data_IF_997346544670
#
_entry.id   IF_997346544670
#
_cell.length_a   1.000
_cell.length_b   1.000
_cell.length_c   1.000
_cell.angle_alpha   90.00
_cell.angle_beta   90.00
_cell.angle_gamma   90.00
#
_symmetry.space_group_name_H-M   'P 1'
#
loop_
_entity.id
_entity.type
_entity.pdbx_description
1 polymer ?
#
# COMPACT_ATOMS: atom_id res chain seq x y z
N UNK A 1 3.08 0.58 2.50
CA UNK A 1 5.15 0.51 1.59
C UNK A 1 5.53 -0.18 1.76
N UNK A 2 6.17 -0.99 3.31
CA UNK A 2 6.76 -2.16 3.33
C UNK A 2 6.73 -3.12 2.31
N UNK A 3 5.72 -3.62 1.63
CA UNK A 3 5.86 -4.72 0.44
C UNK A 3 6.96 -3.84 -0.51
N UNK A 4 6.48 -2.35 -1.41
CA UNK A 4 6.82 -1.93 -2.45
C UNK A 4 8.15 -1.66 -2.33
N UNK A 5 8.92 -1.33 -0.91
CA UNK A 5 10.29 -1.21 -0.56
C UNK A 5 11.17 -1.16 -1.66
N UNK A 6 11.27 -2.67 -2.30
CA UNK A 6 11.77 -3.72 -3.18
C UNK A 6 11.27 -3.17 -4.74
N UNK A 7 10.34 -2.51 -4.80
CA UNK A 7 9.66 -2.43 -6.06
C UNK A 7 10.86 -2.49 -7.01
N UNK A 8 12.03 -1.46 -7.21
CA UNK A 8 12.66 -0.69 -7.88
C UNK A 8 13.97 -1.86 -8.32
N UNK A 9 14.28 -3.41 -7.54
CA UNK A 9 14.74 -3.79 -7.59
C UNK A 9 14.23 -4.99 -8.53
N UNK A 10 12.96 -5.05 -8.55
CA UNK A 10 12.66 -6.55 -9.39
C UNK A 10 13.10 -7.22 -10.34
N UNK A 11 13.68 -6.00 -11.73
CA UNK A 11 14.34 -6.34 -12.58
C UNK A 11 15.51 -7.11 -12.47
N UNK A 12 16.05 -6.60 -11.26
CA UNK A 12 17.72 -7.03 -10.80
C UNK A 12 17.24 -8.67 -10.25
N UNK A 13 16.39 -8.48 -9.71
CA UNK A 13 15.67 -10.05 -8.80
C UNK A 13 14.93 -10.43 -10.10
N UNK A 14 14.25 -10.66 -11.04
CA UNK A 14 14.24 -11.16 -12.24
C UNK A 14 15.10 -11.69 -13.02
N UNK A 15 16.27 -11.04 -12.88
CA UNK A 15 17.60 -11.42 -13.92
C UNK A 15 18.26 -12.59 -13.28
N UNK A 16 17.93 -12.40 -11.67
CA UNK A 16 18.74 -13.59 -11.18
C UNK A 16 17.79 -14.89 -11.35
N UNK A 17 16.67 -14.80 -10.86
CA UNK A 17 15.54 -15.56 -11.10
C UNK A 17 14.93 -15.77 -12.53
N UNK A 18 15.62 -16.27 -13.35
CA UNK A 18 15.42 -15.80 -14.84
C UNK A 18 13.97 -17.14 -15.08
N UNK A 19 14.64 -18.02 -14.61
CA UNK A 19 13.70 -19.55 -14.46
C UNK A 19 12.28 -19.66 -13.82
N UNK A 20 12.23 -18.29 -13.23
CA UNK A 20 10.85 -18.15 -12.45
C UNK A 20 10.07 -17.50 -13.43
N UNK A 21 8.70 -17.81 -13.48
CA UNK A 21 8.05 -17.04 -13.94
C UNK A 21 7.57 -15.79 -13.20
N UNK A 22 7.68 -14.49 -14.11
CA UNK A 22 7.40 -13.30 -13.86
C UNK A 22 6.37 -12.81 -12.74
N UNK A 23 5.90 -13.67 -12.36
CA UNK A 23 4.70 -13.47 -11.21
C UNK A 23 4.67 -13.84 -10.06
N UNK A 24 6.10 -14.53 -9.81
CA UNK A 24 6.36 -15.08 -8.55
C UNK A 24 7.56 -13.99 -8.06
N UNK A 25 8.15 -13.22 -9.02
CA UNK A 25 8.89 -12.38 -8.65
C UNK A 25 7.51 -11.22 -8.16
N UNK A 26 6.99 -11.01 -9.34
CA UNK A 26 5.88 -9.96 -8.67
C UNK A 26 5.33 -10.22 -7.08
N UNK A 27 5.17 -11.36 -6.85
CA UNK A 27 4.65 -12.02 -5.38
C UNK A 27 5.72 -11.38 -4.34
N UNK A 28 6.93 -10.93 -4.86
CA UNK A 28 7.47 -10.67 -3.25
C UNK A 28 7.16 -9.37 -3.35
N UNK A 29 6.41 -8.18 -3.64
CA UNK A 29 5.68 -7.34 -3.07
C UNK A 29 4.08 -7.72 -2.70
N UNK A 30 3.79 -8.41 -3.60
CA UNK A 30 1.94 -8.78 -3.14
C UNK A 30 2.03 -9.46 -2.19
N UNK A 31 2.88 -10.44 -1.69
CA UNK A 31 2.47 -11.66 -0.73
C UNK A 31 2.42 -11.37 0.80
N UNK A 32 2.85 -10.29 0.81
CA UNK A 32 3.39 -9.44 2.47
C UNK A 32 1.35 -8.98 2.20
N UNK A 33 0.93 -8.44 1.10
CA UNK A 33 -0.23 -7.79 1.84
C UNK A 33 -1.33 -9.44 2.02
N UNK A 34 -1.05 -10.23 1.48
CA UNK A 34 -2.31 -11.81 2.23
C UNK A 34 -1.88 -11.84 3.46
N UNK A 35 -0.87 -11.85 4.04
CA UNK A 35 -0.25 -12.02 5.11
C UNK A 35 -1.09 -11.35 6.24
N UNK A 36 -0.59 -9.67 5.36
CA UNK A 36 -1.06 -8.83 6.60
C UNK A 36 -2.78 -8.96 6.54
N UNK A 37 -3.60 -9.00 6.01
CA UNK A 37 -5.11 -9.68 6.49
C UNK A 37 -4.88 -10.83 6.98
N UNK A 38 -4.58 -11.87 6.30
CA UNK A 38 -5.00 -13.06 7.45
C UNK A 38 -4.66 -12.47 9.00
N UNK A 39 -3.39 -12.31 9.46
CA UNK A 39 -3.06 -11.46 10.47
C UNK A 39 -4.11 -10.28 11.36
N UNK A 40 -3.94 -9.29 10.63
CA UNK A 40 -5.69 -8.86 11.44
C UNK A 40 -6.65 -9.69 11.83
N UNK A 41 -6.89 -10.53 11.08
CA UNK A 41 -8.15 -11.72 11.61
C UNK A 41 -7.85 -12.06 13.00
N UNK A 42 -6.62 -12.28 13.22
CA UNK A 42 -5.87 -13.21 14.56
C UNK A 42 -5.68 -12.07 15.50
N UNK A 43 -6.01 -10.83 15.12
CA UNK A 43 -5.10 -9.66 15.86
C UNK A 43 -5.49 -9.10 16.68
N UNK A 44 -7.25 -9.44 17.32
CA UNK A 44 -7.56 -9.43 18.37
C UNK A 44 -7.35 -10.34 19.22
N UNK A 45 -7.02 -11.38 19.01
CA UNK A 45 -6.70 -12.86 20.17
C UNK A 45 -5.09 -12.46 20.33
N UNK A 46 -4.28 -11.93 19.38
CA UNK A 46 -3.03 -11.40 19.95
C UNK A 46 -2.88 -10.76 20.79
N UNK A 47 -3.87 -9.67 20.84
CA UNK A 47 -3.90 -8.51 21.74
C UNK A 47 -4.29 -9.18 23.06
N UNK A 48 -5.27 -10.26 23.31
CA UNK A 48 -5.58 -10.53 24.42
C UNK A 48 -4.53 -11.79 25.33
N UNK A 49 -3.72 -12.10 24.83
CA UNK A 49 -2.61 -12.51 24.91
C UNK A 49 -1.12 -11.91 25.55
N UNK A 50 -0.95 -11.18 24.77
CA UNK A 50 0.35 -10.62 24.37
C UNK A 50 0.49 -9.30 24.61
N UNK A 51 1.20 -8.51 25.69
CA UNK A 51 1.45 -6.87 25.60
C UNK A 51 1.60 -6.10 25.18
N UNK A 52 0.90 -4.90 24.73
CA UNK A 52 1.37 -4.11 23.25
C UNK A 52 2.65 -3.86 23.08
N UNK A 53 3.59 -3.83 24.02
CA UNK A 53 5.05 -3.53 23.60
C UNK A 53 5.61 -5.13 23.26
N UNK A 54 5.19 -5.79 23.92
CA UNK A 54 5.56 -7.59 22.66
C UNK A 54 5.57 -7.61 21.54
N UNK A 55 4.21 -7.40 21.33
CA UNK A 55 3.45 -7.27 20.08
C UNK A 55 4.33 -6.60 19.03
N UNK A 56 4.62 -5.04 19.73
CA UNK A 56 5.20 -3.78 18.76
C UNK A 56 6.74 -4.49 18.02
N UNK A 57 7.35 -5.28 19.46
CA UNK A 57 8.82 -6.05 19.31
C UNK A 57 8.79 -7.04 18.08
N UNK A 58 8.26 -8.19 18.42
CA UNK A 58 7.48 -9.06 17.33
C UNK A 58 7.72 -8.79 16.15
N UNK A 59 6.16 -7.63 16.33
CA UNK A 59 5.73 -7.54 14.81
C UNK A 59 7.87 -6.71 14.31
N UNK A 60 7.97 -5.90 14.66
CA UNK A 60 9.45 -5.03 14.13
C UNK A 60 10.50 -6.10 14.21
N UNK A 61 10.67 -7.70 15.23
CA UNK A 61 11.10 -8.43 14.91
C UNK A 61 10.85 -9.19 13.55
N UNK A 62 9.67 -9.60 13.09
CA UNK A 62 9.45 -10.37 12.16
C UNK A 62 9.52 -9.63 10.41
N UNK A 63 9.11 -8.38 10.69
CA UNK A 63 9.43 -7.14 9.98
C UNK A 63 10.55 -7.44 9.25
N UNK A 64 11.73 -7.08 10.54
CA UNK A 64 13.24 -6.92 9.97
C UNK A 64 13.84 -8.47 9.58
N UNK A 65 13.55 -9.40 10.25
CA UNK A 65 14.22 -10.54 10.12
C UNK A 65 14.08 -11.39 8.93
N UNK A 66 12.39 -11.57 8.65
CA UNK A 66 11.65 -11.59 7.36
C UNK A 66 12.52 -11.11 6.16
N UNK A 67 12.35 -9.52 6.49
CA UNK A 67 12.74 -8.68 5.44
C UNK A 67 14.56 -8.91 4.80
N UNK A 68 15.00 -8.85 5.58
CA UNK A 68 16.60 -9.20 5.61
C UNK A 68 17.31 -10.42 5.10
N UNK A 69 16.41 -11.66 5.62
CA UNK A 69 16.83 -13.05 5.77
C UNK A 69 16.45 -12.97 3.77
N UNK A 70 15.22 -12.68 3.33
CA UNK A 70 14.83 -12.85 2.02
C UNK A 70 16.17 -12.77 0.72
N UNK A 71 17.15 -12.04 1.36
CA UNK A 71 18.33 -12.32 0.33
C UNK A 71 19.30 -12.96 0.97
N UNK A 72 19.17 -13.96 1.81
CA UNK A 72 20.00 -15.14 1.90
C UNK A 72 19.64 -16.09 0.84
N UNK A 73 18.61 -16.62 0.03
CA UNK A 73 17.93 -17.99 -0.28
C UNK A 73 17.86 -17.63 -1.75
N UNK A 74 18.92 -18.30 -2.52
CA UNK A 74 18.56 -18.79 -4.26
C UNK A 74 17.48 -19.43 -4.25
N UNK A 75 16.34 -19.59 -3.56
CA UNK A 75 15.18 -20.17 -3.99
C UNK A 75 13.90 -19.16 -3.51
N UNK A 76 13.00 -19.03 -4.55
CA UNK A 76 12.25 -17.89 -4.63
C UNK A 76 10.73 -18.32 -3.89
N UNK A 77 10.87 -19.47 -3.55
CA UNK A 77 9.93 -20.19 -2.75
C UNK A 77 10.11 -19.92 -1.20
N UNK A 78 11.92 -20.04 -0.84
CA UNK A 78 11.87 -19.56 0.16
C UNK A 78 11.96 -17.82 0.47
N UNK A 79 12.33 -17.05 -0.51
CA UNK A 79 12.10 -15.63 -0.19
C UNK A 79 10.86 -15.45 -0.09
N UNK A 80 9.74 -15.97 -0.62
CA UNK A 80 8.27 -15.79 -0.27
C UNK A 80 7.54 -15.94 0.78
N UNK A 81 8.45 -16.60 1.75
CA UNK A 81 7.62 -17.33 2.73
C UNK A 81 8.60 -16.36 3.53
N UNK A 82 9.66 -15.92 3.51
CA UNK A 82 10.19 -14.85 4.34
C UNK A 82 9.70 -13.44 4.11
N UNK A 83 9.09 -12.69 2.72
CA UNK A 83 7.92 -11.83 2.61
C UNK A 83 6.72 -12.25 3.26
N UNK A 84 6.20 -13.29 3.24
CA UNK A 84 5.02 -13.65 4.26
C UNK A 84 5.35 -13.59 5.56
N UNK A 85 6.10 -13.17 6.42
CA UNK A 85 7.03 -13.16 7.65
C UNK A 85 6.70 -11.31 7.86
N UNK A 86 7.26 -11.27 6.65
CA UNK A 86 7.10 -9.70 6.85
C UNK A 86 5.74 -8.90 6.71
N UNK A 87 4.80 -9.51 6.37
CA UNK A 87 3.34 -9.67 6.12
C UNK A 87 2.67 -9.64 7.38
N UNK A 88 3.34 -10.56 8.25
CA UNK A 88 2.58 -11.01 9.56
C UNK A 88 2.92 -9.75 10.69
N UNK A 89 4.35 -9.54 10.53
CA UNK A 89 5.10 -8.36 11.12
C UNK A 89 4.67 -7.06 11.18
N UNK A 90 4.26 -6.57 9.72
CA UNK A 90 3.08 -5.58 9.12
C UNK A 90 1.57 -5.61 9.59
N UNK A 91 1.07 -6.65 9.79
CA UNK A 91 -0.04 -6.78 9.99
C UNK A 91 0.14 -6.62 11.76
N UNK A 92 0.58 -6.78 12.23
CA UNK A 92 0.59 -6.62 13.62
C UNK A 92 0.92 -4.69 14.28
N UNK A 93 2.21 -4.32 13.20
CA UNK A 93 2.14 -3.47 13.56
C UNK A 93 1.42 -2.05 13.29
N UNK A 94 0.25 -2.31 12.32
CA UNK A 94 -0.44 -1.34 11.34
C UNK A 94 -1.70 -0.96 12.25
N UNK A 95 -2.34 -2.15 12.80
CA UNK A 95 -3.48 -1.58 14.09
C UNK A 95 -2.90 -1.05 15.66
N UNK A 96 -1.81 -1.66 15.69
CA UNK A 96 -0.82 -0.97 17.29
C UNK A 96 -0.50 0.25 17.14
N UNK A 97 0.10 0.78 15.22
CA UNK A 97 0.31 2.43 15.40
C UNK A 97 -0.46 2.97 15.47
N UNK A 98 -1.64 2.96 15.34
CA UNK A 98 -2.67 3.81 15.52
C UNK A 98 -3.70 3.67 16.42
N UNK A 99 -3.28 2.12 17.25
CA UNK A 99 -4.03 2.14 18.46
C UNK A 99 -3.71 2.85 19.69
N UNK A 100 -2.08 2.49 19.80
CA UNK A 100 -1.16 3.37 20.46
C UNK A 100 -1.41 4.60 20.70
N UNK A 101 -0.78 5.48 19.35
CA UNK A 101 -1.75 6.70 19.46
C UNK A 101 -3.09 7.36 20.17
N UNK A 102 -4.16 6.57 19.86
CA UNK A 102 -5.16 6.90 20.52
C UNK A 102 -5.34 6.67 22.49
N UNK A 103 -4.55 5.91 22.21
CA UNK A 103 -4.63 4.87 23.85
C UNK A 103 -3.82 6.27 25.11
N UNK A 104 -2.51 6.72 24.12
CA UNK A 104 -1.38 7.39 25.07
C UNK A 104 -2.08 8.74 25.09
N UNK A 105 -2.66 9.65 23.96
CA UNK A 105 -2.81 10.96 23.74
C UNK A 105 -3.93 11.25 23.73
N UNK A 106 -4.71 12.79 24.67
CA UNK A 106 -5.91 13.09 24.57
C UNK A 106 -6.72 13.45 23.23
N UNK A 107 -7.94 13.43 23.23
CA UNK A 107 -8.66 13.34 21.92
C UNK A 107 -8.17 14.40 20.64
N UNK A 108 -7.63 15.78 21.48
CA UNK A 108 -7.18 16.79 20.81
C UNK A 108 -5.81 17.03 19.93
N UNK A 109 -5.13 16.14 20.01
CA UNK A 109 -3.83 15.63 20.18
C UNK A 109 -4.02 14.70 18.78
N UNK A 110 -5.08 13.93 19.02
CA UNK A 110 -4.64 12.51 18.18
C UNK A 110 -4.83 13.08 17.00
N UNK A 111 -5.78 14.07 15.85
CA UNK A 111 -6.10 14.18 14.75
C UNK A 111 -4.68 14.78 14.23
N UNK A 112 -3.84 16.00 14.94
CA UNK A 112 -2.59 16.11 14.52
C UNK A 112 -1.31 15.09 14.69
N UNK A 113 -1.59 14.11 15.41
CA UNK A 113 -0.53 12.49 15.93
C UNK A 113 -0.42 11.79 14.65
N UNK A 114 -1.89 11.28 14.00
CA UNK A 114 -2.27 10.58 13.32
C UNK A 114 -1.85 10.90 11.71
N UNK A 115 -1.82 12.78 11.56
CA UNK A 115 -1.57 13.23 10.14
C UNK A 115 0.00 12.83 10.41
N UNK A 116 1.00 13.43 11.45
CA UNK A 116 1.60 13.52 11.74
C UNK A 116 2.76 11.80 11.19
N UNK A 117 2.18 11.00 11.39
CA UNK A 117 2.22 9.36 11.43
C UNK A 117 2.10 9.28 10.19
N UNK A 118 0.67 9.60 9.30
CA UNK A 118 0.90 9.53 8.02
C UNK A 118 1.65 10.10 6.80
N UNK A 119 2.38 11.23 7.26
CA UNK A 119 3.55 11.89 7.14
C UNK A 119 4.59 10.91 6.80
N UNK A 120 5.36 10.67 8.36
CA UNK A 120 6.09 9.69 8.36
C UNK A 120 6.25 8.17 7.67
N UNK A 121 4.88 7.56 7.56
CA UNK A 121 4.50 6.94 6.54
C UNK A 121 5.33 6.21 5.10
N UNK A 122 4.73 7.84 4.39
CA UNK A 122 4.91 8.39 2.84
C UNK A 122 6.69 8.32 3.38
N UNK A 123 7.06 9.40 4.08
CA UNK A 123 8.67 10.08 4.30
C UNK A 123 9.46 8.56 4.30
N UNK A 124 9.02 7.81 5.20
CA UNK A 124 9.74 6.23 5.44
C UNK A 124 9.81 5.52 3.75
N UNK A 125 8.25 5.50 2.85
CA UNK A 125 8.18 4.68 1.64
C UNK A 125 9.08 5.32 0.90
N UNK A 126 9.27 6.84 0.43
CA UNK A 126 10.77 7.44 -0.23
C UNK A 126 11.86 7.16 0.02
N UNK A 127 12.15 7.32 1.18
CA UNK A 127 13.71 6.64 1.64
C UNK A 127 13.73 5.31 1.33
N UNK A 128 13.00 4.33 2.07
CA UNK A 128 13.00 2.75 1.50
C UNK A 128 13.35 2.46 0.61
N UNK A 129 12.59 2.91 -0.41
CA UNK A 129 12.49 2.86 -1.93
C UNK A 129 13.88 3.28 -2.94
N UNK A 130 14.25 4.56 -2.27
CA UNK A 130 15.45 4.80 -2.67
C UNK A 130 16.41 4.53 -2.14
N UNK A 131 17.06 3.95 -0.91
CA UNK A 131 17.49 2.70 -0.55
C UNK A 131 18.00 1.71 -0.87
N UNK A 132 16.38 1.18 -1.56
CA UNK A 132 16.14 -0.31 -2.18
C UNK A 132 16.59 -0.42 -3.71
N UNK A 133 16.67 0.69 -4.36
CA UNK A 133 16.81 1.14 -5.12
C UNK A 133 18.88 1.41 -5.32
N UNK A 134 19.14 1.76 -4.97
CA UNK A 134 20.63 2.22 -4.38
C UNK A 134 21.41 0.84 -4.34
N UNK A 135 20.92 0.05 -3.28
CA UNK A 135 21.07 -1.64 -2.80
C UNK A 135 21.64 -2.31 -3.65
N UNK A 136 20.10 -2.07 -4.50
CA UNK A 136 19.90 -3.23 -5.75
C UNK A 136 21.00 -3.14 -6.96
N UNK A 137 21.36 -1.79 -7.01
CA UNK A 137 23.12 -1.20 -8.13
C UNK A 137 24.18 -2.13 -7.56
N UNK A 138 24.01 -2.15 -6.06
CA UNK A 138 25.59 -3.79 -5.70
C UNK A 138 25.12 -4.81 -5.98
N UNK A 139 23.75 -5.25 -5.73
CA UNK A 139 23.38 -6.68 -5.86
C UNK A 139 21.72 -6.61 -5.51
N UNK A 140 21.06 -7.66 -6.32
CA UNK A 140 19.77 -8.02 -5.77
C UNK A 140 19.80 -8.71 -4.18
N UNK A 141 20.65 -8.94 -3.48
CA UNK A 141 20.37 -9.12 -1.72
C UNK A 141 20.66 -8.49 -0.90
N UNK A 142 21.62 -7.47 -1.36
CA UNK A 142 21.36 -5.71 -0.83
C UNK A 142 20.42 -5.01 -0.58
N UNK A 143 19.26 -5.20 -2.03
CA UNK A 143 18.49 -4.51 -1.98
C UNK A 143 16.93 -4.99 -0.76
N UNK A 144 17.09 -6.29 -0.05
CA UNK A 144 16.87 -6.55 1.09
C UNK A 144 17.38 -5.81 2.60
N UNK A 145 18.71 -5.43 2.53
CA UNK A 145 19.06 -4.73 3.46
C UNK A 145 18.12 -3.44 3.86
N UNK A 146 17.39 -2.84 2.65
CA UNK A 146 16.54 -1.90 3.89
C UNK A 146 15.90 -2.11 5.20
N UNK A 147 15.58 -3.59 5.00
CA UNK A 147 15.13 -3.79 5.95
C UNK A 147 15.60 -3.66 7.37
N UNK A 148 17.27 -3.38 7.48
CA UNK A 148 17.68 -2.76 8.66
C UNK A 148 17.71 -1.75 9.18
N UNK A 149 16.74 -1.17 8.44
CA UNK A 149 15.40 0.42 9.26
C UNK A 149 14.81 -0.09 10.50
N UNK A 150 14.62 -1.36 10.31
CA UNK A 150 14.00 -1.92 11.46
C UNK A 150 14.40 -1.62 12.73
N UNK A 151 15.74 -2.50 12.78
CA UNK A 151 16.22 -2.30 13.96
C UNK A 151 16.57 -0.84 13.96
N UNK A 152 16.52 0.35 14.04
CA UNK A 152 16.58 1.47 14.50
C UNK A 152 14.88 1.76 15.48
N UNK A 153 14.01 1.08 14.83
CA UNK A 153 12.63 1.42 15.31
C UNK A 153 12.80 0.47 16.45
N UNK A 154 13.28 -1.10 16.63
CA UNK A 154 13.24 -1.84 18.03
C UNK A 154 13.80 -0.95 18.93
N UNK A 155 15.54 -0.77 18.66
CA UNK A 155 16.55 0.09 19.44
C UNK A 155 14.97 1.20 20.26
N UNK A 156 14.70 2.18 19.21
CA UNK A 156 13.68 2.96 19.82
C UNK A 156 12.63 2.79 20.65
N UNK A 157 11.83 1.61 19.97
CA UNK A 157 10.88 0.79 20.81
C UNK A 157 11.32 0.51 22.17
N UNK A 158 12.75 -0.57 22.08
CA UNK A 158 13.23 -0.75 23.75
C UNK A 158 13.28 0.24 24.61
N UNK A 159 13.91 1.30 23.94
CA UNK A 159 14.26 2.79 25.03
C UNK A 159 13.11 3.07 25.37
N UNK A 160 12.30 3.84 24.63
CA UNK A 160 10.76 4.87 24.82
C UNK A 160 9.48 4.00 25.32
N UNK A 161 9.04 2.90 24.19
CA UNK A 161 8.27 2.22 24.76
C UNK A 161 7.68 1.90 26.50
N UNK A 162 6.73 2.03 26.98
CA UNK A 162 6.69 1.68 28.61
C UNK A 162 6.50 0.18 28.74
N UNK A 163 7.19 -0.31 29.40
CA UNK A 163 7.08 -1.69 29.95
C UNK A 163 5.75 -2.19 30.78
N UNK A 164 4.92 -1.56 31.24
CA UNK A 164 3.66 -0.97 31.98
C UNK A 164 2.94 -1.22 30.74
N UNK A 165 1.66 -2.40 30.82
CA UNK A 165 0.86 -2.54 29.72
C UNK A 165 -0.05 -1.16 29.63
N UNK A 166 -0.83 -1.27 28.65
CA UNK A 166 -1.97 -0.09 28.48
C UNK A 166 -3.06 -0.29 29.64
N UNK A 167 -3.65 0.20 30.46
CA UNK A 167 -5.06 -0.26 31.18
C UNK A 167 -5.79 -0.29 29.89
N UNK A 168 -6.19 -1.85 29.60
CA UNK A 168 -7.10 -2.33 28.81
C UNK A 168 -8.12 -1.17 29.32
N UNK A 169 -8.64 -0.53 28.00
CA UNK A 169 -10.12 -0.17 28.02
C UNK A 169 -10.69 -1.50 27.36
N UNK A 170 -11.15 -2.33 27.69
CA UNK A 170 -12.06 -3.51 27.21
C UNK A 170 -12.57 -2.86 26.12
N UNK A 171 -12.42 -3.82 25.04
CA UNK A 171 -13.21 -3.15 23.67
C UNK A 171 -14.28 -3.44 24.34
N UNK A 172 -15.35 -2.40 23.80
CA UNK A 172 -16.90 -2.18 24.54
C UNK A 172 -17.18 -3.35 23.30
N UNK A 173 -17.87 -4.21 24.04
CA UNK A 173 -18.16 -5.20 23.60
C UNK A 173 -20.01 -5.55 22.98
N UNK A 174 -20.33 -3.95 22.89
CA UNK A 174 -21.49 -3.17 22.70
C UNK A 174 -21.59 -2.95 21.07
N UNK A 175 -20.20 -3.28 20.19
CA UNK A 175 -20.59 -2.89 18.87
C UNK A 175 -21.05 -4.08 17.73
N UNK A 176 -20.94 -5.08 18.50
CA UNK A 176 -21.10 -6.12 17.38
C UNK A 176 -22.74 -6.59 17.20
N UNK A 177 -23.67 -5.83 17.88
CA UNK A 177 -25.48 -6.42 17.39
C UNK A 177 -25.74 -4.44 16.64
N UNK A 178 -25.41 -3.64 16.70
CA UNK A 178 -26.46 -2.87 15.51
C UNK A 178 -26.09 -3.14 14.28
N UNK A 179 -26.85 -3.40 13.61
CA UNK A 179 -26.48 -3.21 11.64
C UNK A 179 -26.30 -1.78 11.76
N UNK A 180 -25.05 -1.24 11.28
CA UNK A 180 -25.09 -0.01 10.44
C UNK A 180 -26.07 0.78 9.64
N UNK A 181 -26.58 1.60 9.83
CA UNK A 181 -27.96 2.63 9.23
C UNK A 181 -27.39 2.71 7.65
N UNK A 182 -27.49 1.22 6.58
CA UNK A 182 -27.78 1.58 5.09
C UNK A 182 -27.20 0.22 5.23
N UNK A 183 -27.16 -1.02 5.60
CA UNK A 183 -26.47 -1.45 5.57
C UNK A 183 -25.34 -2.19 4.23
N UNK A 184 -24.73 -3.35 4.34
CA UNK A 184 -23.50 -3.91 3.67
C UNK A 184 -23.17 -3.62 2.27
N UNK A 185 -24.86 -3.17 2.26
CA UNK A 185 -24.83 -2.83 0.37
C UNK A 185 -24.41 -1.43 -0.14
N UNK A 186 -24.39 -0.61 0.73
CA UNK A 186 -24.06 1.21 1.07
C UNK A 186 -22.94 0.96 0.69
N UNK A 187 -21.93 0.43 1.71
CA UNK A 187 -20.69 0.18 1.88
C UNK A 187 -19.76 -0.25 0.52
N UNK A 188 -20.57 -1.47 -0.10
CA UNK A 188 -20.01 -2.64 -1.06
C UNK A 188 -19.70 -1.10 -2.29
N UNK A 189 -20.03 0.03 -2.45
CA UNK A 189 -19.69 0.91 -3.43
C UNK A 189 -18.42 1.75 -3.10
N UNK A 190 -17.88 1.42 -2.09
CA UNK A 190 -16.23 2.10 -1.37
C UNK A 190 -15.14 1.58 -1.33
N UNK A 191 -16.07 -0.16 -0.86
CA UNK A 191 -15.03 -1.29 -0.85
C UNK A 191 -14.51 -1.89 -2.35
N UNK A 192 -15.54 -1.41 -3.35
CA UNK A 192 -14.93 -2.12 -4.74
C UNK A 192 -14.59 -0.87 -5.41
N UNK A 193 -14.97 0.47 -4.99
CA UNK A 193 -14.09 1.62 -5.13
C UNK A 193 -12.36 1.46 -4.98
N UNK A 194 -12.61 1.38 -3.71
CA UNK A 194 -10.89 1.24 -2.88
C UNK A 194 -10.21 -0.29 -3.44
N UNK A 195 -11.02 -1.39 -4.28
CA UNK A 195 -10.58 -2.75 -4.28
C UNK A 195 -9.67 -2.04 -6.28
N UNK A 196 -10.74 -1.22 -6.98
CA UNK A 196 -10.54 -0.58 -8.00
C UNK A 196 -9.31 0.38 -8.12
N UNK A 197 -9.01 1.13 -7.13
CA UNK A 197 -7.97 2.20 -6.42
C UNK A 197 -6.78 1.38 -6.63
N UNK A 198 -6.41 0.30 -5.81
CA UNK A 198 -5.78 -0.47 -5.42
C UNK A 198 -5.31 -1.58 -6.35
N UNK A 199 -5.80 -2.08 -6.75
CA UNK A 199 -5.52 -2.89 -8.06
C UNK A 199 -4.77 -1.92 -9.66
N UNK A 200 -5.39 -0.90 -9.38
CA UNK A 200 -4.69 0.09 -10.69
C UNK A 200 -3.67 0.85 -10.05
N UNK A 201 -3.00 1.37 -8.81
CA UNK A 201 -1.74 1.79 -8.27
C UNK A 201 -1.10 0.42 -8.22
N UNK A 202 -1.23 -0.65 -7.22
CA UNK A 202 0.09 -1.62 -7.00
C UNK A 202 0.19 -2.63 -8.64
N UNK A 203 -0.25 -2.08 -9.85
CA UNK A 203 0.23 -2.68 -11.11
C UNK A 203 1.76 -1.52 -11.74
N UNK A 204 1.74 -0.38 -11.18
CA UNK A 204 3.13 0.54 -11.55
C UNK A 204 3.79 -0.05 -10.41
N UNK A 205 3.98 -0.30 -9.08
CA UNK A 205 5.58 -0.79 -8.44
C UNK A 205 5.31 -2.68 -8.64
N UNK A 206 4.90 -3.02 -8.92
CA UNK A 206 4.73 -4.25 -9.75
C UNK A 206 5.32 -4.45 -10.86
N UNK A 207 5.42 -3.74 -11.68
CA UNK A 207 5.65 -3.80 -13.22
C UNK A 207 6.68 -2.78 -13.93
N UNK A 208 6.49 -1.61 -12.98
CA UNK A 208 7.32 -0.49 -13.81
C UNK A 208 8.33 -0.37 -13.91
N UNK A 209 9.52 -1.13 -12.65
CA UNK A 209 10.98 -1.56 -13.33
C UNK A 209 11.30 -2.49 -13.88
N UNK A 210 9.96 -3.89 -14.04
CA UNK A 210 10.04 -4.84 -15.15
C UNK A 210 10.02 -3.64 -16.59
N UNK A 211 8.78 -3.18 -16.95
CA UNK A 211 8.51 -2.92 -18.38
C UNK A 211 9.59 -1.58 -18.97
N UNK A 212 9.96 -0.84 -17.65
CA UNK A 212 11.38 0.35 -17.94
C UNK A 212 11.97 -0.89 -18.25
N UNK A 213 12.72 -1.48 -17.70
CA UNK A 213 14.11 -1.86 -18.32
C UNK A 213 13.98 -2.74 -19.12
N UNK A 214 12.65 -3.73 -19.75
CA UNK A 214 12.43 -3.88 -21.35
C UNK A 214 12.65 -2.90 -21.97
N UNK A 215 12.15 -2.00 -22.19
CA UNK A 215 12.61 -0.79 -23.22
C UNK A 215 13.97 0.06 -23.18
N UNK A 216 14.73 -0.35 -21.83
CA UNK A 216 15.78 0.34 -22.63
C UNK A 216 16.11 1.54 -22.39
N UNK A 217 15.26 2.68 -22.48
CA UNK A 217 15.46 3.78 -22.38
C UNK A 217 15.35 4.62 -21.59
N UNK A 218 15.50 3.96 -20.24
CA UNK A 218 15.78 4.54 -18.82
C UNK A 218 16.44 3.54 -17.62
N UNK A 219 17.85 4.17 -18.12
CA UNK A 219 18.78 3.50 -16.92
C UNK A 219 18.45 3.19 -15.90
N UNK A 220 18.58 2.13 -15.48
CA UNK A 220 18.36 0.76 -13.99
C UNK A 220 18.80 2.03 -13.21
N UNK A 221 19.32 2.95 -13.22
CA UNK A 221 19.67 3.38 -11.53
C UNK A 221 18.64 5.42 -11.35
N UNK A 222 17.81 5.12 -12.86
CA UNK A 222 16.86 6.02 -12.17
C UNK A 222 15.76 5.52 -12.17
N UNK A 223 15.19 4.51 -12.05
CA UNK A 223 13.87 3.62 -11.92
C UNK A 223 13.81 4.02 -10.27
N UNK A 224 14.79 3.94 -9.27
CA UNK A 224 14.12 3.85 -8.19
C UNK A 224 14.14 5.07 -7.22
N UNK A 225 14.82 6.31 -8.47
CA UNK A 225 14.84 7.76 -8.16
C UNK A 225 13.20 8.11 -8.62
N UNK A 226 12.53 7.46 -9.74
CA UNK A 226 11.39 8.08 -10.14
C UNK A 226 10.18 7.38 -9.51
N UNK A 227 10.35 5.97 -9.07
CA UNK A 227 9.74 5.45 -8.57
C UNK A 227 9.09 6.37 -6.99
N UNK A 228 10.77 6.90 -5.80
CA UNK A 228 10.67 7.52 -5.34
C UNK A 228 9.58 8.79 -5.28
N UNK A 229 10.08 9.15 -6.46
CA UNK A 229 9.59 10.72 -7.47
C UNK A 229 8.09 10.22 -6.87
N UNK A 230 7.26 9.16 -7.50
CA UNK A 230 5.81 8.74 -7.46
C UNK A 230 5.47 9.00 -6.27
N UNK A 231 5.92 8.23 -5.12
CA UNK A 231 5.60 7.75 -3.98
C UNK A 231 5.91 9.89 -3.11
N UNK A 232 6.78 10.66 -3.52
CA UNK A 232 6.68 12.09 -2.79
C UNK A 232 5.21 12.87 -3.17
N UNK A 233 5.03 12.27 -4.88
CA UNK A 233 4.19 13.05 -5.41
C UNK A 233 2.73 13.01 -4.65
N UNK A 234 2.77 11.52 -4.22
CA UNK A 234 1.38 10.75 -3.28
C UNK A 234 1.70 11.67 -2.41
N UNK A 235 2.75 11.98 -1.52
CA UNK A 235 2.60 13.18 0.03
C UNK A 235 1.94 13.89 -0.83
N UNK A 236 2.44 14.65 -1.52
CA UNK A 236 1.57 15.93 -1.77
C UNK A 236 0.36 16.00 -2.05
N UNK A 237 -0.34 14.65 -3.21
CA UNK A 237 -1.93 14.49 -3.26
C UNK A 237 -2.36 14.16 -1.90
N UNK A 238 -2.17 13.86 -0.89
CA UNK A 238 -2.33 13.93 0.28
C UNK A 238 -2.66 14.87 1.27
N UNK A 239 -1.88 15.70 0.96
CA UNK A 239 -1.86 16.84 1.88
C UNK A 239 -2.78 18.34 1.12
N UNK A 240 -2.56 17.56 -0.11
CA UNK A 240 -3.63 18.88 -0.93
C UNK A 240 -4.75 18.34 -0.76
N UNK A 241 -5.39 17.01 -1.16
CA UNK A 241 -6.38 16.58 -0.46
C UNK A 241 -7.46 17.38 -0.22
N UNK A 242 -7.83 18.15 0.64
CA UNK A 242 -8.53 19.06 1.67
C UNK A 242 -9.00 20.02 0.16
N UNK A 243 -7.70 20.29 -0.33
CA UNK A 243 -7.90 21.77 -1.25
C UNK A 243 -9.00 21.55 -2.08
N UNK A 244 -8.00 19.82 -2.90
CA UNK A 244 -8.58 19.73 -3.69
C UNK A 244 -10.04 19.36 -3.54
N UNK A 245 -11.05 18.78 -2.65
CA UNK A 245 -11.90 18.64 -2.26
C UNK A 245 -12.94 19.31 -2.31
N UNK A 246 -12.40 20.77 -1.59
CA UNK A 246 -12.92 22.23 -1.41
C UNK A 246 -13.40 22.81 -2.81
N UNK A 247 -12.27 22.91 -3.68
CA UNK A 247 -12.54 23.66 -5.11
C UNK A 247 -13.15 22.48 -6.16
N UNK A 248 -12.98 21.20 -6.26
CA UNK A 248 -13.73 20.11 -7.12
C UNK A 248 -15.12 19.51 -6.83
N UNK A 249 -15.10 19.35 -5.16
CA UNK A 249 -16.69 19.18 -4.98
C UNK A 249 -16.62 17.95 -5.06
N UNK A 250 -18.13 17.71 -5.45
CA UNK A 250 -18.64 16.98 -6.41
C UNK A 250 -18.09 16.04 -7.36
N UNK A 251 -16.73 16.43 -7.73
CA UNK A 251 -16.27 15.90 -8.71
C UNK A 251 -15.03 15.50 -8.43
N UNK A 252 -14.64 15.93 -6.88
CA UNK A 252 -13.84 15.16 -6.48
C UNK A 252 -13.62 13.56 -6.55
N UNK A 253 -14.80 12.80 -6.77
CA UNK A 253 -14.75 11.03 -7.07
C UNK A 253 -14.19 10.84 -8.07
N UNK A 254 -14.02 11.83 -9.16
CA UNK A 254 -13.61 11.45 -11.11
C UNK A 254 -11.83 11.68 -10.63
N UNK A 255 -11.87 12.49 -10.07
CA UNK A 255 -10.40 12.90 -9.83
C UNK A 255 -9.08 12.00 -10.42
N UNK A 256 -9.13 11.07 -8.70
CA UNK A 256 -8.11 10.12 -8.56
C UNK A 256 -8.08 9.13 -9.78
N UNK A 257 -9.28 8.74 -10.47
CA UNK A 257 -9.35 7.57 -11.84
C UNK A 257 -9.05 8.35 -12.67
N UNK A 258 -8.97 9.69 -12.89
CA UNK A 258 -9.09 10.27 -14.17
C UNK A 258 -7.63 10.86 -14.31
N UNK A 259 -6.67 10.57 -13.29
CA UNK A 259 -5.37 10.88 -13.07
C UNK A 259 -4.10 9.35 -13.11
N UNK A 260 -5.23 8.23 -12.87
CA UNK A 260 -4.64 7.33 -13.41
C UNK A 260 -4.84 6.94 -14.31
N UNK A 261 -5.42 7.26 -15.09
CA UNK A 261 -6.39 7.05 -16.70
C UNK A 261 -5.06 7.65 -17.77
N UNK A 262 -4.78 8.93 -17.06
CA UNK A 262 -4.03 9.72 -17.59
C UNK A 262 -2.85 9.46 -17.65
N UNK A 263 -2.22 8.74 -16.13
CA UNK A 263 -0.89 8.78 -16.04
C UNK A 263 -0.50 7.08 -16.63
N UNK A 264 -1.37 6.21 -16.85
CA UNK A 264 -1.10 4.87 -17.58
C UNK A 264 -1.28 5.37 -19.18
N UNK A 265 -2.00 6.38 -19.87
CA UNK A 265 -1.94 6.69 -21.31
C UNK A 265 -0.59 7.35 -21.86
N UNK A 266 -0.34 7.97 -20.74
CA UNK A 266 1.28 8.49 -20.66
C UNK A 266 2.17 7.82 -20.66
N UNK A 267 2.33 6.77 -19.85
CA UNK A 267 3.36 5.71 -19.57
C UNK A 267 3.32 4.73 -20.76
N UNK A 268 2.35 4.47 -21.77
CA UNK A 268 2.06 3.40 -22.77
C UNK A 268 2.15 4.30 -23.96
N UNK A 269 1.81 5.67 -24.60
CA UNK A 269 2.03 5.74 -25.77
C UNK A 269 2.86 7.52 -25.80
N UNK A 270 3.16 7.86 -24.94
CA UNK A 270 4.43 8.79 -24.65
C UNK A 270 5.66 8.07 -25.00
N UNK A 271 5.72 7.30 -24.07
CA UNK A 271 7.78 6.81 -24.36
C UNK A 271 8.36 7.66 -23.61
N UNK A 272 9.61 7.14 -23.46
CA UNK A 272 10.37 8.28 -22.50
C UNK A 272 10.70 8.86 -21.64
N UNK A 273 11.57 9.68 -21.27
CA UNK A 273 11.85 10.47 -19.71
C UNK A 273 10.35 11.15 -19.83
N UNK A 274 9.56 11.85 -20.58
CA UNK A 274 8.79 12.73 -20.19
C UNK A 274 7.76 12.32 -20.03
N UNK A 275 7.45 10.78 -21.03
CA UNK A 275 6.49 9.86 -20.48
C UNK A 275 5.79 9.11 -19.04
N UNK A 276 7.16 8.91 -18.89
CA UNK A 276 7.51 8.38 -17.14
C UNK A 276 7.62 9.03 -16.30
N UNK A 277 7.71 10.44 -16.55
CA UNK A 277 8.38 10.96 -15.08
C UNK A 277 6.77 11.53 -15.03
N UNK A 278 6.17 12.20 -15.87
CA UNK A 278 4.88 12.89 -15.90
C UNK A 278 3.85 11.74 -15.62
N UNK A 279 4.20 10.69 -16.05
CA UNK A 279 2.89 8.97 -16.17
C UNK A 279 3.05 8.39 -14.12
N UNK A 280 4.36 8.08 -13.62
CA UNK A 280 4.49 8.44 -12.78
C UNK A 280 4.20 9.08 -11.24
N UNK A 281 4.37 10.40 -12.18
CA UNK A 281 3.62 11.36 -11.13
C UNK A 281 2.30 11.96 -10.78
N UNK A 282 1.22 11.58 -12.07
CA UNK A 282 0.24 11.25 -12.13
C UNK A 282 -0.38 10.63 -11.35
N UNK A 283 -0.09 9.03 -11.67
CA UNK A 283 -0.09 7.68 -10.79
C UNK A 283 -0.01 7.89 -9.21
N UNK A 284 1.24 8.79 -8.82
CA UNK A 284 1.65 8.90 -7.38
C UNK A 284 0.50 9.61 -6.75
N UNK A 285 0.20 10.94 -7.38
CA UNK A 285 -0.69 11.89 -7.11
C UNK A 285 -1.79 10.86 -7.16
N UNK A 286 -2.58 10.50 -7.83
CA UNK A 286 -4.13 9.91 -7.87
C UNK A 286 -4.16 8.84 -6.54
N UNK A 287 -2.78 8.31 -6.27
CA UNK A 287 -3.07 6.88 -4.96
C UNK A 287 -2.91 8.06 -3.65
N UNK A 288 -2.48 9.31 -3.36
CA UNK A 288 -2.39 10.03 -2.63
C UNK A 288 -3.52 10.70 -2.15
N UNK A 289 -4.21 11.26 -3.43
CA UNK A 289 -5.83 12.05 -3.16
C UNK A 289 -6.56 11.20 -2.88
N UNK A 290 -7.15 9.87 -3.68
CA UNK A 290 -8.06 8.75 -3.40
C UNK A 290 -7.94 8.00 -2.61
N UNK A 291 -6.96 7.64 -1.58
CA UNK A 291 -7.04 6.79 -0.73
C UNK A 291 -8.00 7.60 0.60
N UNK A 292 -7.46 8.52 0.74
CA UNK A 292 -7.98 9.93 1.80
C UNK A 292 -9.51 9.97 1.32
N UNK A 293 -9.73 10.19 0.14
CA UNK A 293 -10.99 10.59 -0.55
C UNK A 293 -12.57 9.15 0.18
N UNK A 294 -11.80 8.41 -0.50
CA UNK A 294 -12.56 7.44 -0.09
C UNK A 294 -12.57 7.03 1.22
N UNK A 295 -11.60 6.98 2.43
CA UNK A 295 -11.73 6.59 3.40
C UNK A 295 -13.02 7.96 4.25
N UNK A 296 -12.20 9.05 3.80
CA UNK A 296 -13.40 9.91 4.72
C UNK A 296 -14.75 10.37 4.25
N UNK A 297 -15.22 9.72 3.12
CA UNK A 297 -16.14 9.38 2.30
C UNK A 297 -17.46 8.38 2.81
N UNK A 298 -16.79 7.26 3.00
CA UNK A 298 -17.02 5.99 3.59
C UNK A 298 -17.36 6.00 4.97
N UNK A 299 -16.23 6.72 5.93
CA UNK A 299 -16.38 7.47 7.32
C UNK A 299 -17.29 8.46 7.34
N UNK A 300 -17.67 9.35 6.61
CA UNK A 300 -18.89 10.16 7.04
C UNK A 300 -20.25 9.56 6.57
N UNK A 301 -20.06 8.59 5.72
CA UNK A 301 -21.65 7.78 5.63
C UNK A 301 -21.47 6.45 7.09
N UNK A 302 -21.19 6.05 7.45
CA UNK A 302 -21.10 4.93 8.75
C UNK A 302 -21.25 5.99 9.61
N UNK A 303 -21.27 6.94 10.03
CA UNK A 303 -20.76 8.15 11.14
C UNK A 303 -20.12 6.82 12.54
N UNK A 304 -20.73 6.87 13.37
CA UNK A 304 -19.92 6.01 14.88
C UNK A 304 -19.81 4.72 14.57
N UNK A 305 -20.30 4.01 13.50
CA UNK A 305 -19.98 3.03 13.27
C UNK A 305 -18.86 2.72 12.33
N UNK A 306 -17.92 3.65 11.98
CA UNK A 306 -16.89 3.87 10.91
C UNK A 306 -15.70 3.21 11.32
N UNK A 307 -15.54 3.30 12.26
CA UNK A 307 -14.03 2.66 12.74
C UNK A 307 -14.42 1.18 12.99
N UNK A 308 -15.19 0.80 13.29
CA UNK A 308 -15.56 -0.66 13.91
C UNK A 308 -16.27 -1.05 12.75
N UNK A 309 -16.35 -1.14 11.57
CA UNK A 309 -17.42 -1.99 10.62
C UNK A 309 -16.51 -1.57 8.93
N UNK A 310 -16.45 -0.28 8.59
CA UNK A 310 -16.14 0.13 7.40
C UNK A 310 -14.46 0.19 7.28
N UNK A 311 -13.69 0.46 8.06
CA UNK A 311 -12.37 0.98 8.35
C UNK A 311 -11.41 -0.60 7.86
N UNK A 312 -11.94 -1.63 8.87
CA UNK A 312 -11.64 -2.98 8.38
C UNK A 312 -11.81 -3.54 6.84
N UNK A 313 -13.30 -3.15 6.76
CA UNK A 313 -13.65 -3.91 5.17
C UNK A 313 -12.71 -2.37 4.07
N UNK A 314 -11.86 -1.42 4.36
CA UNK A 314 -11.30 -0.82 3.68
C UNK A 314 -10.12 -1.08 3.12
N UNK A 315 -9.45 -1.90 4.48
CA UNK A 315 -8.34 -2.04 4.47
C UNK A 315 -7.95 -3.17 4.29
N UNK A 316 -9.05 -4.57 4.21
CA UNK A 316 -8.77 -5.76 3.27
C UNK A 316 -8.92 -5.66 2.03
N UNK A 317 -9.94 -4.57 1.78
CA UNK A 317 -10.01 -4.21 -0.30
C UNK A 317 -8.68 -4.02 -0.40
N UNK A 318 -8.02 -3.27 0.23
CA UNK A 318 -6.28 -2.46 0.19
C UNK A 318 -5.71 -3.52 -0.30
N UNK A 319 -5.62 -4.66 0.74
CA UNK A 319 -4.48 -5.33 1.03
C UNK A 319 -4.64 -6.46 -0.17
N UNK A 320 -5.95 -7.24 -0.05
CA UNK A 320 -6.24 -8.05 -1.15
C UNK A 320 -6.18 -7.60 -2.38
N UNK A 321 -6.58 -6.34 -2.76
CA UNK A 321 -6.22 -5.82 -4.70
C UNK A 321 -4.63 -6.14 -4.66
N UNK A 322 -3.77 -5.40 -3.68
CA UNK A 322 -2.18 -5.60 -3.59
C UNK A 322 -1.66 -7.17 -4.24
N UNK A 323 -2.75 -7.98 -3.22
CA UNK A 323 -2.35 -9.19 -3.19
C UNK A 323 -2.33 -10.22 -4.87
N UNK A 324 -3.77 -9.86 -5.24
CA UNK A 324 -4.34 -10.37 -6.58
C UNK A 324 -4.19 -9.40 -8.00
N UNK A 325 -3.63 -8.21 -7.61
CA UNK A 325 -3.17 -7.55 -8.94
C UNK A 325 -1.98 -9.08 -10.13
N UNK A 326 -1.15 -8.99 -9.29
CA UNK A 326 -0.01 -9.87 -9.88
C UNK A 326 -0.85 -11.16 -10.58
N UNK A 327 -1.74 -11.64 -9.85
CA UNK A 327 -2.80 -13.27 -10.17
C UNK A 327 -3.36 -12.71 -11.29
N UNK A 328 -4.22 -11.75 -11.18
CA UNK A 328 -5.17 -11.01 -12.31
C UNK A 328 -4.64 -10.97 -13.71
N UNK A 329 -3.11 -10.11 -13.31
CA UNK A 329 -2.06 -9.63 -14.76
C UNK A 329 -2.14 -11.43 -15.24
N UNK A 330 -1.56 -12.53 -14.82
CA UNK A 330 -0.77 -13.29 -15.12
C UNK A 330 -2.35 -13.88 -15.49
N UNK A 331 -3.28 -14.37 -15.10
CA UNK A 331 -4.95 -14.53 -15.73
C UNK A 331 -4.77 -13.94 -16.96
N UNK A 332 -4.76 -12.79 -17.21
CA UNK A 332 -4.92 -12.16 -18.72
C UNK A 332 -4.04 -12.51 -19.08
N UNK A 333 -2.22 -12.61 -19.27
CA UNK A 333 -1.62 -13.35 -19.91
C UNK A 333 -1.38 -14.45 -20.29
N UNK A 334 -1.95 -15.31 -19.93
CA UNK A 334 -2.43 -16.69 -20.02
C UNK A 334 -4.19 -16.63 -21.57
N UNK A 335 -4.35 -15.43 -21.26
CA UNK A 335 -5.72 -15.72 -22.19
C UNK A 335 -5.26 -15.07 -23.59
N UNK A 336 -4.41 -13.56 -23.47
CA UNK A 336 -4.37 -12.81 -24.68
C UNK A 336 -2.70 -13.21 -24.93
N UNK A 337 -2.04 -13.84 -24.43
CA UNK A 337 -0.53 -14.33 -24.94
C UNK A 337 0.26 -13.04 -24.17
N UNK A 338 1.41 -13.01 -24.57
CA UNK A 338 2.71 -12.21 -24.04
C UNK A 338 2.77 -10.88 -25.10
N UNK A 339 1.91 -9.82 -24.16
CA UNK A 339 1.98 -8.69 -25.29
C UNK A 339 2.97 -7.33 -24.49
N UNK A 340 3.67 -6.58 -25.35
CA UNK A 340 4.45 -5.77 -24.99
C UNK A 340 3.60 -4.33 -23.90
N UNK A 341 3.80 -4.22 -23.25
CA UNK A 341 2.93 -3.43 -22.13
C UNK A 341 1.77 -3.82 -21.90
N UNK A 342 1.80 -4.87 -21.42
CA UNK A 342 -0.10 -5.65 -21.11
C UNK A 342 -0.05 -5.10 -19.97
N UNK A 343 0.92 -5.01 -19.15
CA UNK A 343 0.50 -4.61 -17.22
C UNK A 343 0.14 -3.38 -17.47
N UNK A 344 0.64 -2.16 -18.26
CA UNK A 344 -0.10 -0.68 -18.83
C UNK A 344 -1.52 -0.53 -19.15
N UNK A 345 -1.78 -1.68 -20.25
CA UNK A 345 -2.97 -2.09 -21.17
C UNK A 345 -4.47 -2.59 -19.82
N UNK A 346 -3.48 -3.32 -19.34
CA UNK A 346 -4.66 -4.09 -17.76
C UNK A 346 -5.01 -2.63 -16.83
N UNK A 347 -3.80 -2.26 -16.74
CA UNK A 347 -4.03 -0.76 -15.91
C UNK A 347 -5.29 0.15 -16.14
N UNK A 348 -4.85 0.33 -17.47
CA UNK A 348 -6.25 1.19 -18.18
C UNK A 348 -7.19 0.81 -17.98
N UNK A 349 -7.39 -0.51 -18.29
CA UNK A 349 -8.56 -1.06 -18.15
C UNK A 349 -9.25 -0.76 -17.05
N UNK A 350 -8.77 -1.47 -15.99
CA UNK A 350 -8.79 -1.20 -14.31
C UNK A 350 -9.08 0.26 -13.66
N UNK A 351 -8.57 1.44 -14.73
CA UNK A 351 -8.81 2.67 -14.25
C UNK A 351 -9.89 3.26 -14.74
N UNK A 352 -10.25 3.28 -16.18
CA UNK A 352 -11.78 3.10 -17.17
C UNK A 352 -12.89 2.80 -16.24
N UNK A 353 -12.81 1.38 -15.52
CA UNK A 353 -13.78 0.87 -14.59
C UNK A 353 -13.86 1.18 -13.57
N UNK A 354 -12.80 1.85 -12.76
CA UNK A 354 -12.69 2.65 -11.55
C UNK A 354 -13.40 3.81 -11.84
N UNK A 355 -13.12 4.92 -12.95
CA UNK A 355 -13.87 5.82 -13.24
C UNK A 355 -15.16 5.84 -13.41
N UNK A 356 -15.73 4.60 -14.32
CA UNK A 356 -17.33 4.40 -14.72
C UNK A 356 -17.65 3.83 -13.39
N UNK A 357 -17.10 3.25 -12.65
CA UNK A 357 -18.06 2.66 -11.00
C UNK A 357 -17.55 4.23 -9.98
N UNK A 358 -16.90 5.35 -10.35
CA UNK A 358 -16.80 6.39 -9.28
C UNK A 358 -17.76 7.36 -9.41
N UNK A 359 -18.27 6.78 -10.87
CA UNK A 359 -19.70 7.61 -11.04
C UNK A 359 -20.95 7.52 -10.14
N UNK A 360 -21.21 6.19 -9.47
CA UNK A 360 -22.01 5.58 -8.69
C UNK A 360 -21.53 6.22 -7.59
N UNK A 361 -20.58 6.72 -6.79
CA UNK A 361 -20.44 7.44 -5.77
C UNK A 361 -21.47 8.58 -5.70
N UNK A 362 -22.56 8.48 -4.56
CA UNK A 362 -23.08 9.80 -4.19
C UNK A 362 -22.22 11.09 -4.15
N UNK A 363 -22.47 12.34 -5.11
CA UNK A 363 -21.97 13.33 -4.96
C UNK A 363 -22.10 13.83 -4.14
N UNK A 364 -21.63 14.70 -3.42
CA UNK A 364 -21.78 15.53 -2.21
C UNK A 364 -22.80 16.85 -2.26
N UNK A 365 -23.59 16.61 -1.38
CA UNK A 365 -25.00 17.17 -0.80
C UNK A 365 -24.58 18.70 -1.23
N UNK A 366 -24.50 19.59 -1.99
CA UNK A 366 -24.70 20.77 -1.79
C UNK A 366 -25.11 21.30 -0.40
N UNK A 367 -24.16 22.17 0.87
CA UNK A 367 -24.41 22.54 2.08
C UNK A 367 -23.59 23.70 1.71
#
# INVERSE_FOLDING_TARGET
MAGAAVAPALNVIQAHFAQSSQTFVQMIISIPALFIVITNFFFPKLCRRLNPRTLVLLGLFLYTAGGCAAGLFDQIGLVLVMRALVGVGVGILMPLSTGLLTDYFPPEKQASLLGISSAMNQLGGVIATLLAGLLAGISWRASFLVYLLGLGSILLCLRFLPKGGIPRQAPTAQAADTPAPGGLRTFFVYVLAMCLLMSTFFLYPANFALETSGDGVIGQQYIAAIMAGADLVALFGGLLFVRIQGVLRGGTKVFAPLLFLVGYLLLTFLGGWAGTLLGAACIGFANGAGIPFLISEAARRAGKDATTTVMPLLSAALYLAQFLSPLLLRALTAMVGDVPHLSYYFALAIACLFLLWSLRIPARARR
#
